data_IF_230469905604
#
_entry.id   IF_230469905604
#
_cell.length_a   1.000
_cell.length_b   1.000
_cell.length_c   1.000
_cell.angle_alpha   90.00
_cell.angle_beta   90.00
_cell.angle_gamma   90.00
#
_symmetry.space_group_name_H-M   'P 1'
#
loop_
_entity.id
_entity.type
_entity.pdbx_description
1 polymer ?
#
# COMPACT_ATOMS: atom_id res chain seq x y z
N UNK A 1 -6.89 1.93 20.72
CA UNK A 1 -6.68 1.29 19.82
C UNK A 1 -5.40 1.78 19.05
N UNK A 2 -4.82 0.29 17.93
CA UNK A 2 -3.67 0.49 17.31
C UNK A 2 -3.97 1.10 16.49
N UNK A 3 -3.04 2.32 15.71
CA UNK A 3 -3.24 2.66 14.27
C UNK A 3 -3.19 1.99 13.18
N UNK A 4 -3.87 1.60 13.09
CA UNK A 4 -3.90 0.75 11.34
C UNK A 4 -4.17 1.26 10.20
N UNK A 5 -4.24 2.62 10.24
CA UNK A 5 -4.52 3.34 9.08
C UNK A 5 -3.34 4.38 8.57
N UNK A 6 -3.75 3.77 7.10
CA UNK A 6 -2.26 4.54 6.40
C UNK A 6 -2.89 5.69 5.14
N UNK A 7 -2.90 7.30 5.72
CA UNK A 7 -3.48 7.90 5.11
C UNK A 7 -3.20 7.80 3.44
N UNK A 8 -3.96 7.57 2.23
CA UNK A 8 -3.42 8.02 0.98
C UNK A 8 -3.29 9.39 0.68
N UNK A 9 -2.33 9.90 0.10
CA UNK A 9 -2.16 11.35 0.05
C UNK A 9 -2.09 11.43 -1.93
N UNK A 10 -3.24 11.29 -2.00
CA UNK A 10 -3.14 11.66 -3.97
C UNK A 10 -3.62 13.00 -4.24
N UNK A 11 -2.69 13.62 -4.25
CA UNK A 11 -2.56 14.79 -4.80
C UNK A 11 -1.27 15.86 -5.45
N UNK A 12 -1.57 16.49 -6.43
CA UNK A 12 -0.49 16.73 -6.95
C UNK A 12 0.35 18.13 -6.36
N UNK A 13 -0.20 18.46 -4.98
CA UNK A 13 0.08 19.63 -4.56
C UNK A 13 0.75 19.28 -3.44
N UNK A 14 2.14 19.54 -3.01
CA UNK A 14 2.79 18.85 -1.58
C UNK A 14 2.08 20.09 -0.75
N UNK A 15 1.78 21.24 -0.85
CA UNK A 15 1.78 21.74 0.51
C UNK A 15 -0.04 21.62 0.93
N UNK A 16 -0.98 21.25 0.14
CA UNK A 16 -1.95 20.64 -0.01
C UNK A 16 -1.61 19.20 1.24
N UNK A 17 -0.97 18.26 0.75
CA UNK A 17 -0.88 17.20 1.27
C UNK A 17 0.08 17.18 2.92
N UNK A 18 0.67 17.92 2.74
CA UNK A 18 1.34 18.43 4.07
C UNK A 18 0.26 18.84 5.32
N UNK A 19 -0.51 19.86 4.43
CA UNK A 19 -1.60 20.08 5.44
C UNK A 19 -2.72 19.04 6.04
N UNK A 20 -3.13 18.84 4.82
CA UNK A 20 -4.26 17.23 5.41
C UNK A 20 -3.35 16.27 6.15
N UNK A 21 -1.78 15.97 6.38
CA UNK A 21 -1.30 15.17 7.13
C UNK A 21 -0.77 15.47 9.05
N UNK A 22 -0.85 17.02 9.05
CA UNK A 22 -0.91 17.74 10.10
C UNK A 22 -2.02 17.65 10.84
N UNK A 23 -2.96 17.83 9.71
CA UNK A 23 -4.51 17.47 10.71
C UNK A 23 -4.91 16.64 11.22
N UNK A 24 -4.43 15.11 10.42
CA UNK A 24 -4.55 13.81 10.88
C UNK A 24 -3.90 13.04 11.72
N UNK A 25 -2.07 13.48 11.86
CA UNK A 25 -0.92 12.79 11.90
C UNK A 25 -1.33 11.37 13.01
N UNK A 26 -1.62 12.44 14.59
CA UNK A 26 -1.99 11.58 15.55
C UNK A 26 -2.81 10.74 15.41
N UNK A 27 -3.73 10.27 14.10
CA UNK A 27 -4.71 9.03 14.22
C UNK A 27 -3.58 7.94 13.27
N UNK A 28 -3.39 8.03 12.34
CA UNK A 28 -2.47 7.57 11.49
C UNK A 28 -1.30 6.32 12.04
N UNK A 29 -1.09 5.68 11.37
CA UNK A 29 -0.31 4.44 11.55
C UNK A 29 1.00 4.61 10.39
N UNK A 30 1.15 5.23 9.45
CA UNK A 30 1.59 5.97 8.35
C UNK A 30 1.37 6.89 7.35
N UNK A 31 1.87 7.36 6.13
CA UNK A 31 1.20 7.67 5.33
C UNK A 31 1.54 7.27 3.85
N UNK A 32 0.75 6.75 2.74
CA UNK A 32 1.27 6.28 1.28
C UNK A 32 1.01 7.69 0.44
N UNK A 33 2.36 7.95 0.01
CA UNK A 33 2.79 8.87 -1.20
C UNK A 33 2.81 7.64 -2.63
N UNK A 34 1.55 7.53 -3.55
CA UNK A 34 1.35 7.08 -4.60
C UNK A 34 1.90 7.87 -5.88
N UNK A 35 1.78 7.64 -7.00
CA UNK A 35 2.17 7.93 -8.45
C UNK A 35 1.98 9.32 -8.64
N UNK A 36 0.82 9.99 -8.44
CA UNK A 36 0.49 11.26 -8.57
C UNK A 36 1.12 12.25 -8.02
N UNK A 37 1.50 12.14 -6.33
CA UNK A 37 1.84 12.98 -5.83
C UNK A 37 3.33 12.73 -6.00
N UNK A 38 4.26 11.75 -6.16
CA UNK A 38 5.32 11.36 -6.46
C UNK A 38 5.83 11.79 -7.81
N UNK A 39 5.42 11.72 -8.46
CA UNK A 39 5.53 12.60 -10.21
C UNK A 39 4.99 14.26 -9.39
N UNK A 40 4.89 14.56 -8.91
CA UNK A 40 4.45 15.97 -8.60
C UNK A 40 5.76 16.65 -8.16
N UNK A 41 5.94 15.84 -6.98
CA UNK A 41 6.95 16.47 -6.19
C UNK A 41 8.48 15.25 -6.05
N UNK A 42 8.61 14.60 -6.78
CA UNK A 42 10.06 13.98 -6.74
C UNK A 42 10.53 13.59 -5.31
N UNK A 43 11.72 12.86 -5.46
CA UNK A 43 12.10 12.27 -3.77
C UNK A 43 12.41 13.41 -2.87
N UNK A 44 12.77 14.62 -4.03
CA UNK A 44 13.22 15.83 -2.20
C UNK A 44 11.59 16.50 -1.69
N UNK A 45 10.80 16.11 -2.19
CA UNK A 45 9.62 16.44 -1.61
C UNK A 45 8.74 15.82 -0.70
N UNK A 46 9.32 14.47 -0.88
CA UNK A 46 9.51 13.54 0.38
C UNK A 46 10.29 13.86 1.43
N UNK A 47 10.91 14.04 1.29
CA UNK A 47 11.80 14.64 2.93
C UNK A 47 10.82 15.90 3.69
N UNK A 48 9.77 16.60 2.91
CA UNK A 48 9.16 17.15 3.58
C UNK A 48 8.21 16.51 4.47
N UNK A 49 7.82 15.65 4.45
CA UNK A 49 6.96 14.54 5.41
C UNK A 49 7.81 13.97 6.78
N UNK A 50 8.99 14.31 6.42
CA UNK A 50 10.03 13.55 7.88
C UNK A 50 9.62 14.40 8.52
N UNK A 51 9.17 15.49 9.21
CA UNK A 51 8.78 16.15 10.04
C UNK A 51 7.54 15.54 10.68
N UNK A 52 7.02 14.83 10.29
CA UNK A 52 5.22 14.01 10.69
C UNK A 52 6.00 12.87 11.84
N UNK A 53 7.56 12.42 11.89
CA UNK A 53 7.85 11.37 11.89
C UNK A 53 6.90 10.15 12.01
N UNK A 54 6.18 9.75 10.69
CA UNK A 54 5.44 8.95 10.59
C UNK A 54 6.07 7.89 9.30
N UNK A 55 5.94 6.66 9.49
CA UNK A 55 6.07 5.63 8.40
C UNK A 55 6.06 6.10 6.68
N UNK A 56 6.76 6.37 6.24
CA UNK A 56 6.23 6.65 4.64
C UNK A 56 6.39 5.18 4.00
N UNK A 57 5.30 4.86 3.20
CA UNK A 57 4.87 3.82 2.29
C UNK A 57 4.65 4.62 0.62
N UNK A 58 5.85 4.26 0.45
CA UNK A 58 6.33 4.69 -1.23
C UNK A 58 5.55 4.02 -1.79
N UNK A 59 4.39 4.15 -3.22
CA UNK A 59 3.56 3.24 -3.63
C UNK A 59 3.90 3.90 -5.44
N UNK A 60 5.13 3.20 -5.56
CA UNK A 60 5.45 3.18 -7.43
C UNK A 60 5.18 2.17 -7.76
N UNK A 61 4.77 1.09 -6.99
CA UNK A 61 4.72 -0.34 -8.12
C UNK A 61 5.33 -0.73 -8.77
N UNK A 62 7.30 -0.65 -8.42
CA UNK A 62 8.12 -0.82 -9.36
C UNK A 62 8.34 -2.07 -9.95
N UNK A 63 8.18 -2.17 -11.57
CA UNK A 63 8.40 -2.75 -12.05
C UNK A 63 9.50 -2.76 -13.24
N UNK A 64 10.42 -3.41 -12.84
CA UNK A 64 11.87 -3.03 -14.10
C UNK A 64 12.64 -4.69 -14.14
N UNK A 65 13.69 -4.49 -14.77
CA UNK A 65 14.59 -5.64 -14.91
C UNK A 65 15.45 -5.44 -13.55
N UNK A 66 16.04 -6.55 -12.64
CA UNK A 66 16.01 -6.92 -11.37
C UNK A 66 17.28 -5.97 -11.79
N UNK A 67 18.25 -5.47 -12.13
CA UNK A 67 19.42 -4.44 -12.00
C UNK A 67 18.85 -3.23 -11.81
N UNK A 68 18.23 -2.55 -12.54
CA UNK A 68 17.37 -1.46 -12.44
C UNK A 68 16.37 -1.20 -10.70
N UNK A 69 15.83 -2.29 -10.85
CA UNK A 69 15.38 -2.32 -9.11
C UNK A 69 16.28 -2.16 -8.31
N UNK A 70 17.62 -2.91 -8.52
CA UNK A 70 18.43 -3.22 -7.20
C UNK A 70 18.64 -1.62 -7.26
N UNK A 71 19.18 -1.12 -8.64
CA UNK A 71 19.63 0.69 -8.25
C UNK A 71 18.97 1.49 -7.90
N UNK A 72 17.38 1.27 -7.99
CA UNK A 72 16.48 2.12 -7.65
C UNK A 72 16.21 2.35 -6.14
N UNK A 73 16.41 1.10 -5.64
CA UNK A 73 16.43 0.85 -4.32
C UNK A 73 17.11 1.93 -3.18
N UNK A 74 19.03 1.59 -4.37
CA UNK A 74 19.51 2.40 -3.13
C UNK A 74 19.47 3.60 -3.22
N UNK A 75 18.44 4.20 -4.49
CA UNK A 75 18.69 5.71 -4.61
C UNK A 75 17.65 5.90 -3.47
N UNK A 76 16.34 5.26 -3.40
CA UNK A 76 15.34 5.35 -2.34
C UNK A 76 15.92 5.05 -1.02
N UNK A 77 16.88 4.13 -0.57
CA UNK A 77 17.51 4.12 0.67
C UNK A 77 17.92 5.15 1.71
N UNK A 78 18.59 6.58 0.65
CA UNK A 78 18.62 8.06 0.91
C UNK A 78 17.98 8.55 1.58
N UNK A 79 16.42 8.21 1.84
CA UNK A 79 15.38 8.67 2.39
C UNK A 79 14.81 8.14 3.65
N UNK A 80 15.48 7.55 5.14
CA UNK A 80 15.33 6.95 6.07
C UNK A 80 13.71 6.69 6.64
N UNK A 81 13.15 7.68 5.98
CA UNK A 81 11.73 8.00 6.42
C UNK A 81 10.62 6.78 5.64
N UNK A 82 11.29 6.59 4.21
CA UNK A 82 10.56 5.69 3.74
C UNK A 82 11.28 4.42 4.17
N UNK A 83 9.69 3.37 4.82
CA UNK A 83 9.39 1.79 5.91
C UNK A 83 9.33 1.19 4.67
N UNK A 84 8.43 1.36 4.08
CA UNK A 84 7.53 0.72 2.60
C UNK A 84 7.88 0.89 1.46
N UNK A 85 8.04 -0.02 0.49
CA UNK A 85 8.30 0.13 -0.88
C UNK A 85 7.68 -0.82 -1.39
N UNK A 86 6.43 -0.39 -2.56
CA UNK A 86 6.27 -1.63 -3.11
C UNK A 86 6.58 -1.83 -4.59
N UNK A 87 6.55 -3.31 -5.02
CA UNK A 87 7.06 -4.07 -6.32
C UNK A 87 6.44 -4.83 -6.63
N UNK A 88 5.67 -4.90 -7.53
CA UNK A 88 4.97 -5.70 -8.63
C UNK A 88 5.42 -7.21 -8.86
N UNK A 89 4.51 -8.08 -8.19
CA UNK A 89 5.27 -9.51 -7.93
C UNK A 89 4.55 -10.41 -9.41
N UNK A 90 4.19 -9.59 -10.30
CA UNK A 90 4.68 -10.18 -11.63
C UNK A 90 5.77 -9.56 -12.19
N UNK A 91 6.84 -8.99 -11.61
CA UNK A 91 8.24 -8.79 -12.05
C UNK A 91 9.30 -10.15 -11.78
N UNK A 92 8.96 -11.18 -11.50
CA UNK A 92 9.52 -12.69 -11.19
C UNK A 92 10.35 -12.53 -9.82
N UNK A 93 10.62 -13.92 -9.68
CA UNK A 93 11.26 -13.86 -8.34
C UNK A 93 12.34 -13.42 -8.70
N UNK A 94 13.25 -13.66 -9.58
CA UNK A 94 14.86 -12.23 -9.72
C UNK A 94 14.43 -11.06 -9.41
N UNK A 95 13.33 -10.24 -9.59
CA UNK A 95 13.33 -8.82 -9.45
C UNK A 95 12.83 -9.04 -8.17
N UNK A 96 11.95 -9.57 -7.67
CA UNK A 96 11.72 -9.57 -5.99
C UNK A 96 13.13 -9.59 -5.01
N UNK A 97 14.18 -10.60 -5.51
CA UNK A 97 15.30 -11.16 -4.35
C UNK A 97 16.15 -10.28 -4.82
N UNK A 98 15.95 -9.54 -6.19
CA UNK A 98 17.06 -7.93 -6.58
C UNK A 98 16.96 -7.02 -5.61
N UNK A 99 15.63 -6.65 -5.16
CA UNK A 99 15.14 -5.64 -4.46
C UNK A 99 15.96 -5.64 -3.25
N UNK A 100 15.33 -7.39 -2.54
CA UNK A 100 16.02 -7.39 -1.11
C UNK A 100 17.00 -7.53 -0.62
N UNK A 101 18.39 -8.09 -1.76
CA UNK A 101 19.24 -8.04 -1.66
C UNK A 101 19.96 -6.31 -1.36
N UNK A 102 19.12 -5.45 -2.44
CA UNK A 102 19.78 -4.09 -2.64
C UNK A 102 19.67 -3.96 -1.02
N UNK A 103 18.46 -4.01 -0.29
CA UNK A 103 17.59 -3.48 1.12
C UNK A 103 18.75 -4.16 2.03
N UNK A 104 18.84 -5.33 1.72
CA UNK A 104 19.93 -6.14 3.07
C UNK A 104 20.44 -4.75 4.13
N UNK A 105 20.00 -5.25 5.23
CA UNK A 105 20.60 -4.46 6.38
C UNK A 105 20.24 -3.54 6.67
N UNK A 106 19.29 -2.82 6.13
CA UNK A 106 18.35 -1.86 6.14
C UNK A 106 16.59 -1.89 6.98
N UNK A 107 16.12 -1.12 7.24
CA UNK A 107 14.61 -1.22 7.73
C UNK A 107 13.61 -0.83 6.47
N UNK A 108 14.26 -0.88 5.44
CA UNK A 108 13.40 -0.95 3.90
C UNK A 108 12.17 -1.96 3.95
N UNK A 109 11.15 -2.08 3.98
CA UNK A 109 10.17 -3.13 3.59
C UNK A 109 10.03 -3.44 2.26
N UNK A 110 9.63 -4.49 2.04
CA UNK A 110 8.86 -4.48 0.61
C UNK A 110 7.53 -4.97 0.41
N UNK A 111 6.76 -4.21 -0.16
CA UNK A 111 5.14 -4.18 -0.36
C UNK A 111 4.84 -5.21 -1.31
N UNK A 112 4.43 -5.95 -1.98
CA UNK A 112 4.31 -7.15 -3.44
C UNK A 112 2.78 -6.77 -3.73
N UNK A 113 2.51 -5.47 -4.38
CA UNK A 113 1.72 -5.67 -5.37
C UNK A 113 0.81 -6.81 -6.26
N UNK A 114 -0.11 -7.54 -5.70
CA UNK A 114 -0.93 -8.83 -6.25
C UNK A 114 -1.40 -8.50 -7.26
N UNK A 115 -2.90 -8.42 -7.33
CA UNK A 115 -3.32 -8.07 -8.76
C UNK A 115 -4.67 -6.52 -8.25
N UNK A 116 -4.27 -5.54 -9.05
CA UNK A 116 -4.74 -4.31 -8.77
C UNK A 116 -6.19 -4.35 -8.56
N UNK A 117 -7.00 -3.69 -7.60
CA UNK A 117 -7.95 -3.91 -7.12
C UNK A 117 -9.13 -3.46 -8.09
N UNK A 118 -9.03 -2.75 -9.55
CA UNK A 118 -9.47 -2.31 -10.38
C UNK A 118 -9.82 -3.27 -11.22
N UNK A 119 -8.96 -4.38 -10.97
CA UNK A 119 -9.04 -5.88 -12.22
C UNK A 119 -9.29 -7.03 -11.96
N UNK A 120 -10.46 -6.80 -12.89
CA UNK A 120 -11.32 -8.63 -13.14
C UNK A 120 -10.55 -9.90 -14.28
N UNK A 121 -11.67 -10.73 -14.17
CA UNK A 121 -10.93 -11.91 -14.58
C UNK A 121 -10.76 -11.23 -16.58
N UNK A 122 -11.23 -11.28 -17.14
CA UNK A 122 -10.69 -9.71 -18.38
C UNK A 122 -10.01 -9.76 -18.49
N UNK A 123 -9.68 -8.30 -17.09
CA UNK A 123 -8.34 -7.65 -17.30
C UNK A 123 -6.88 -8.83 -17.55
N UNK A 124 -7.17 -9.89 -16.76
CA UNK A 124 -5.73 -11.03 -16.47
C UNK A 124 -5.86 -11.41 -17.90
N UNK A 125 -7.26 -11.81 -18.67
CA UNK A 125 -6.75 -12.13 -20.00
C UNK A 125 -6.86 -11.65 -20.82
N UNK A 126 -7.02 -10.02 -21.17
CA UNK A 126 -6.11 -8.94 -21.74
C UNK A 126 -4.40 -9.26 -21.90
N UNK A 127 -4.10 -9.38 -20.94
CA UNK A 127 -2.45 -9.88 -20.77
C UNK A 127 -1.99 -11.11 -20.71
N UNK A 128 -2.91 -11.91 -21.36
CA UNK A 128 -2.28 -13.35 -21.59
C UNK A 128 -2.26 -14.23 -20.04
N UNK A 129 -3.01 -13.82 -19.17
CA UNK A 129 -3.11 -14.68 -17.74
C UNK A 129 -5.05 -15.11 -17.35
N UNK A 130 -4.44 -16.79 -17.90
CA UNK A 130 -5.61 -17.75 -18.30
C UNK A 130 -6.80 -18.02 -17.00
N UNK A 131 -5.46 -17.68 -15.87
CA UNK A 131 -6.07 -18.19 -14.29
C UNK A 131 -7.26 -17.13 -13.66
N UNK A 132 -8.34 -17.18 -12.87
CA UNK A 132 -8.88 -16.83 -11.65
C UNK A 132 -8.10 -15.67 -11.76
N UNK A 133 -8.82 -14.28 -10.99
CA UNK A 133 -8.36 -13.90 -10.22
C UNK A 133 -8.02 -14.09 -8.13
N UNK A 134 -8.68 -14.73 -7.80
CA UNK A 134 -7.79 -15.71 -6.79
C UNK A 134 -7.03 -16.45 -6.65
N UNK A 135 -7.16 -17.46 -8.07
CA UNK A 135 -5.54 -18.23 -7.94
C UNK A 135 -4.68 -17.47 -8.61
N UNK A 136 -4.62 -16.30 -9.23
CA UNK A 136 -3.64 -15.55 -9.68
C UNK A 136 -2.96 -14.64 -8.10
N UNK A 137 -3.91 -14.03 -7.52
CA UNK A 137 -3.68 -13.34 -6.10
C UNK A 137 -2.68 -14.68 -5.27
N UNK A 138 -3.29 -15.87 -5.02
CA UNK A 138 -2.47 -17.44 -4.24
C UNK A 138 -1.25 -17.12 -4.53
N UNK A 139 -0.89 -17.06 -5.89
CA UNK A 139 0.31 -17.39 -6.25
C UNK A 139 1.10 -16.34 -6.67
N UNK A 140 0.51 -14.81 -6.46
CA UNK A 140 1.59 -13.85 -6.37
C UNK A 140 2.16 -13.60 -4.70
N UNK A 141 1.11 -14.32 -3.91
CA UNK A 141 1.41 -14.01 -2.55
C UNK A 141 2.57 -15.13 -2.23
N UNK A 142 2.26 -16.42 -2.63
CA UNK A 142 3.38 -17.31 -2.48
C UNK A 142 4.93 -16.73 -3.49
N UNK A 143 4.55 -16.03 -4.11
CA UNK A 143 5.96 -15.82 -4.97
C UNK A 143 6.72 -15.04 -3.88
N UNK A 144 5.80 -13.85 -3.39
CA UNK A 144 6.44 -12.71 -2.39
C UNK A 144 7.06 -13.68 -1.36
N UNK A 145 6.24 -14.45 -0.43
CA UNK A 145 6.89 -15.22 0.17
C UNK A 145 8.13 -16.41 0.27
N UNK A 146 8.18 -16.75 -1.27
CA UNK A 146 9.53 -17.02 -1.29
C UNK A 146 10.50 -15.63 -1.81
N UNK A 147 10.24 -14.84 -1.69
CA UNK A 147 11.10 -13.79 -2.11
C UNK A 147 11.62 -13.39 -0.78
N UNK A 148 11.08 -13.80 0.91
CA UNK A 148 10.78 -13.28 1.86
C UNK A 148 10.12 -11.72 1.92
N UNK A 149 9.63 -11.59 1.09
CA UNK A 149 8.97 -9.79 0.77
C UNK A 149 8.21 -9.49 2.56
N UNK A 150 8.55 -8.49 3.25
CA UNK A 150 7.68 -8.15 4.50
C UNK A 150 6.13 -8.09 4.94
N UNK A 151 5.43 -8.15 3.10
CA UNK A 151 3.94 -7.65 2.91
C UNK A 151 3.31 -7.45 2.18
N UNK A 152 2.16 -7.58 1.68
CA UNK A 152 1.94 -7.47 0.29
C UNK A 152 0.35 -6.67 -0.09
N UNK A 153 0.35 -6.20 -0.61
CA UNK A 153 -1.07 -4.97 -0.79
C UNK A 153 -2.22 -6.12 -1.91
N UNK A 154 -3.27 -6.42 -0.98
CA UNK A 154 -4.07 -7.24 -1.33
C UNK A 154 -5.74 -6.38 -1.20
N UNK A 155 -6.68 -7.10 -2.02
CA UNK A 155 -7.89 -6.47 -1.62
C UNK A 155 -7.99 -6.69 0.22
N UNK A 156 -9.23 -6.39 0.59
CA UNK A 156 -9.26 -6.74 1.97
C UNK A 156 -9.76 -8.09 1.94
N UNK A 157 -10.89 -8.63 0.69
CA UNK A 157 -11.24 -9.89 0.75
C UNK A 157 -10.91 -10.78 0.38
N UNK A 158 -9.11 -10.82 -0.30
CA UNK A 158 -8.28 -11.57 0.16
C UNK A 158 -7.60 -11.68 1.32
N UNK A 159 -7.74 -11.13 2.44
CA UNK A 159 -6.69 -11.36 3.91
C UNK A 159 -6.79 -12.83 4.37
N UNK A 160 -8.12 -13.25 4.02
CA UNK A 160 -7.99 -15.02 4.37
C UNK A 160 -7.64 -15.90 3.54
N UNK A 161 -7.20 -15.46 2.08
CA UNK A 161 -6.12 -16.16 1.23
C UNK A 161 -4.91 -16.21 1.60
N UNK A 162 -4.18 -14.71 1.82
CA UNK A 162 -3.23 -14.58 2.65
C UNK A 162 -2.76 -15.06 4.09
N UNK A 163 -3.41 -14.84 4.97
CA UNK A 163 -3.33 -15.80 6.28
C UNK A 163 -3.31 -17.61 5.97
N UNK A 164 -3.96 -17.93 4.89
CA UNK A 164 -3.60 -19.34 4.69
C UNK A 164 -2.62 -19.95 4.21
N UNK A 165 -1.65 -18.43 3.56
CA UNK A 165 -0.08 -18.86 2.98
C UNK A 165 0.87 -18.35 3.91
N UNK A 166 0.91 -17.40 5.03
CA UNK A 166 1.90 -16.72 5.84
C UNK A 166 0.69 -16.14 6.52
N UNK A 167 1.05 -16.57 8.29
CA UNK A 167 0.59 -15.83 9.06
C UNK A 167 1.13 -14.46 9.59
N UNK A 168 2.46 -14.22 8.99
CA UNK A 168 3.16 -13.60 9.22
C UNK A 168 3.34 -12.11 8.38
N UNK A 169 2.88 -12.29 7.14
CA UNK A 169 2.84 -11.32 5.99
C UNK A 169 1.94 -9.81 6.70
N UNK A 170 2.61 -8.81 6.42
CA UNK A 170 1.98 -7.69 6.07
C UNK A 170 1.13 -7.12 5.33
N UNK A 171 -0.67 -7.26 5.55
CA UNK A 171 -1.20 -6.70 4.27
C UNK A 171 -1.64 -5.42 4.53
N UNK A 172 -1.68 -4.55 3.24
CA UNK A 172 -1.75 -2.97 3.21
C UNK A 172 -3.29 -3.12 1.84
N UNK A 173 -4.14 -2.73 2.58
CA UNK A 173 -5.58 -3.05 1.74
C UNK A 173 -5.82 -1.67 1.15
N UNK A 174 -6.07 -1.49 0.10
CA UNK A 174 -6.32 -0.01 -0.41
C UNK A 174 -8.04 -0.64 -0.82
N UNK A 175 -8.87 0.48 -0.84
CA UNK A 175 -10.40 0.13 -1.47
C UNK A 175 -11.19 0.21 0.41
N UNK A 176 -10.65 0.50 0.93
CA UNK A 176 -11.50 0.43 2.08
C UNK A 176 -11.83 2.42 2.46
N UNK A 177 -13.39 2.04 1.89
CA UNK A 177 -14.39 3.25 1.91
C UNK A 177 -15.45 3.41 2.91
N UNK A 178 -15.77 4.42 3.03
CA UNK A 178 -17.80 4.41 3.70
C UNK A 178 -18.19 4.22 2.26
N UNK A 179 -19.83 4.87 3.02
CA UNK A 179 -20.74 4.67 1.69
C UNK A 179 -20.80 5.05 0.76
N UNK A 180 -19.93 6.16 0.12
CA UNK A 180 -19.85 6.34 -0.91
C UNK A 180 -19.40 5.70 -1.80
N UNK A 181 -20.24 5.35 -3.09
CA UNK A 181 -19.79 4.36 -4.27
C UNK A 181 -19.34 5.24 -5.31
N UNK A 182 -17.49 5.30 -5.16
CA UNK A 182 -16.57 5.51 -6.26
C UNK A 182 -16.62 4.36 -7.31
N UNK A 183 -16.20 4.72 -8.78
CA UNK A 183 -16.63 3.82 -9.73
C UNK A 183 -14.97 3.62 -10.37
N UNK A 184 -14.23 3.44 -9.46
CA UNK A 184 -12.75 3.48 -9.93
C UNK A 184 -11.85 2.64 -9.00
N UNK A 185 -12.50 1.60 -8.23
CA UNK A 185 -11.98 0.56 -7.51
C UNK A 185 -13.45 -0.67 -7.14
N UNK A 186 -13.55 -1.42 -7.68
CA UNK A 186 -14.41 -2.38 -7.80
C UNK A 186 -14.13 -3.66 -6.50
N UNK A 187 -13.31 -3.84 -6.14
CA UNK A 187 -13.19 -4.50 -4.34
C UNK A 187 -13.05 -3.66 -3.40
N UNK A 188 -13.98 -3.36 -2.91
CA UNK A 188 -14.00 -2.46 -1.78
C UNK A 188 -14.75 -2.57 -0.49
N UNK A 189 -14.41 -2.16 0.56
CA UNK A 189 -15.17 -2.16 2.31
C UNK A 189 -15.71 -1.52 2.93
N UNK A 190 -15.60 -0.67 3.67
CA UNK A 190 -16.21 -0.09 5.00
C UNK A 190 -15.14 -0.20 5.71
N UNK A 191 -14.76 0.68 6.64
CA UNK A 191 -13.66 0.42 7.97
C UNK A 191 -13.85 -0.49 8.67
N UNK A 192 -15.50 -0.24 8.69
CA UNK A 192 -15.99 -1.02 10.09
C UNK A 192 -15.88 -2.97 9.82
N UNK A 193 -16.24 -3.38 8.18
CA UNK A 193 -16.29 -4.37 7.90
C UNK A 193 -14.57 -4.81 7.49
N UNK A 194 -13.92 -3.90 6.66
CA UNK A 194 -12.24 -4.18 7.17
C UNK A 194 -12.00 -4.85 8.23
N UNK A 195 -12.17 -3.71 9.71
CA UNK A 195 -11.95 -4.35 10.92
C UNK A 195 -12.27 -5.61 11.30
N UNK A 196 -13.16 -6.12 11.18
CA UNK A 196 -13.93 -7.37 11.38
C UNK A 196 -13.36 -8.36 11.11
N UNK A 197 -12.21 -8.06 10.09
CA UNK A 197 -11.75 -9.28 9.53
C UNK A 197 -10.24 -9.34 9.43
N UNK A 198 -9.93 -8.13 10.20
CA UNK A 198 -8.36 -7.61 9.81
C UNK A 198 -7.72 -7.70 11.34
N UNK A 199 -6.31 -8.56 11.28
CA UNK A 199 -5.64 -8.69 12.55
C UNK A 199 -4.41 -7.62 12.61
N UNK A 200 -3.76 -7.97 13.85
CA UNK A 200 -2.96 -7.05 14.20
C UNK A 200 -1.78 -6.78 12.94
N UNK A 201 -1.44 -6.99 11.98
CA UNK A 201 -0.88 -7.03 10.61
C UNK A 201 -1.26 -6.66 9.28
N UNK A 202 -3.14 -6.50 9.67
CA UNK A 202 -3.67 -5.95 8.14
C UNK A 202 -3.68 -4.01 8.50
N UNK A 203 -3.60 -3.60 7.46
CA UNK A 203 -3.10 -1.70 7.47
C UNK A 203 -4.82 -1.20 6.22
N UNK A 204 -5.38 -0.87 6.69
CA UNK A 204 -5.98 0.43 6.04
C UNK A 204 -5.94 1.18 5.27
N UNK A 205 -5.73 1.29 3.61
CA UNK A 205 -4.96 2.43 3.44
C UNK A 205 -6.33 3.31 2.82
N UNK A 206 -6.52 4.31 3.08
CA UNK A 206 -7.55 5.37 3.04
C UNK A 206 -7.17 6.74 2.51
N UNK A 207 -7.83 7.15 1.35
CA UNK A 207 -7.47 8.20 1.06
C UNK A 207 -8.72 9.30 0.78
N UNK A 208 -9.51 9.16 -0.19
CA UNK A 208 -10.44 10.72 -0.15
C UNK A 208 -11.55 10.43 0.85
N UNK A 209 -12.17 9.45 1.42
CA UNK A 209 -12.99 9.29 2.42
C UNK A 209 -12.49 9.85 3.77
N UNK A 210 -11.33 10.34 3.82
CA UNK A 210 -10.46 11.06 5.00
C UNK A 210 -10.23 12.70 4.56
N UNK A 211 -9.71 13.01 3.20
CA UNK A 211 -9.37 13.98 3.00
C UNK A 211 -10.41 14.78 2.44
N UNK A 212 -11.44 14.43 1.88
CA UNK A 212 -12.65 15.05 1.12
C UNK A 212 -13.21 16.04 2.40
N UNK A 213 -13.31 17.32 2.24
CA UNK A 213 -14.02 17.81 3.53
C UNK A 213 -13.32 18.00 4.34
N UNK A 214 -13.75 17.61 5.78
CA UNK A 214 -12.70 18.03 7.12
C UNK A 214 -11.97 16.92 7.38
N UNK A 215 -11.06 16.57 7.38
CA UNK A 215 -10.28 15.18 7.56
C UNK A 215 -10.22 14.58 8.60
N UNK A 216 -9.95 16.08 9.72
CA UNK A 216 -10.21 15.27 11.38
C UNK A 216 -11.32 14.88 11.46
N UNK A 217 -12.42 15.44 11.44
CA UNK A 217 -13.81 14.94 11.24
C UNK A 217 -13.93 13.47 11.12
N UNK A 218 -13.48 13.37 9.42
CA UNK A 218 -13.59 11.99 8.96
C UNK A 218 -12.61 11.25 9.66
N UNK A 219 -11.64 11.51 10.15
CA UNK A 219 -10.95 10.44 10.20
C UNK A 219 -11.74 9.60 11.44
N UNK A 220 -11.94 10.77 12.65
CA UNK A 220 -12.54 10.30 13.85
C UNK A 220 -14.16 9.74 13.97
N UNK A 221 -14.80 10.03 12.55
CA UNK A 221 -15.97 9.29 12.38
C UNK A 221 -15.32 7.83 11.91
N UNK A 222 -14.55 7.93 11.13
CA UNK A 222 -14.17 6.22 10.44
C UNK A 222 -13.41 5.40 11.44
N UNK A 223 -12.84 6.37 12.85
CA UNK A 223 -12.11 4.71 13.63
C UNK A 223 -13.41 5.02 14.82
N UNK A 224 -14.38 5.82 14.96
CA UNK A 224 -15.77 4.92 16.34
C UNK A 224 -16.25 4.33 14.79
N UNK A 225 -16.84 4.17 13.79
CA UNK A 225 -17.28 3.24 13.45
C UNK A 225 -17.06 1.67 13.51
N UNK A 226 -16.17 1.40 14.39
CA UNK A 226 -15.94 -0.04 14.62
C UNK A 226 -15.97 -0.24 16.73
N UNK A 227 -16.16 0.97 16.92
CA UNK A 227 -16.35 0.87 18.40
C UNK A 227 -17.93 0.63 18.75
#
# INVERSE_FOLDING_TARGET
MKKNIFLALDFNSLNKALEVTEKVKDHLAGIKIGLELYSSIGLVGIKEFEKFKLPIFLDTKIFDIPNQVAKTVKVILNIKSIQYFTIHALGSLDMLMAAQKAASGTNLEFLAVSILTSWEKKNLEEVGITQDVKSQVKMLINLACHAKLSGIIASAQDIGIARKISKNIKIFCPGIRGDQNTQDQKRTLSYKEFNAIADDKCFAVIGRPIYEGNPLENIIKIINSVK
#
